data_IF_688967332713
#
_entry.id   IF_688967332713
#
_cell.length_a   1.000
_cell.length_b   1.000
_cell.length_c   1.000
_cell.angle_alpha   90.00
_cell.angle_beta   90.00
_cell.angle_gamma   90.00
#
_symmetry.space_group_name_H-M   'P 1'
#
loop_
_entity.id
_entity.type
_entity.pdbx_description
1 polymer ?
#
# COMPACT_ATOMS: atom_id res chain seq x y z
N UNK A 1 34.41 23.88 6.32
CA UNK A 1 33.69 24.14 7.64
C UNK A 1 32.06 23.94 7.41
N UNK A 2 31.58 23.21 7.34
CA UNK A 2 29.92 23.03 7.97
C UNK A 2 29.31 21.75 7.91
N UNK A 3 29.71 20.95 8.60
CA UNK A 3 29.97 19.41 8.68
C UNK A 3 28.87 19.36 10.00
N UNK A 4 27.70 19.46 10.87
CA UNK A 4 27.47 19.28 12.26
C UNK A 4 26.18 20.00 12.19
N UNK A 5 24.91 19.46 11.52
CA UNK A 5 23.65 20.04 12.29
C UNK A 5 22.68 19.17 11.93
N UNK A 6 22.47 17.89 12.37
CA UNK A 6 21.35 16.79 12.08
C UNK A 6 21.32 16.13 13.22
N UNK A 7 21.61 16.24 14.51
CA UNK A 7 22.07 15.23 15.47
C UNK A 7 21.58 15.97 16.88
N UNK A 8 20.18 16.46 16.34
CA UNK A 8 19.53 16.71 17.82
C UNK A 8 17.63 17.12 17.95
N UNK A 9 17.35 15.60 17.40
CA UNK A 9 16.16 15.94 18.16
C UNK A 9 15.68 14.17 18.70
N UNK A 10 16.47 13.74 19.75
CA UNK A 10 15.53 12.59 20.53
C UNK A 10 16.66 12.36 21.40
N UNK A 11 15.95 12.85 22.65
CA UNK A 11 16.35 12.51 24.27
C UNK A 11 15.38 13.62 24.91
N UNK A 12 14.93 13.21 26.05
CA UNK A 12 13.99 13.52 26.73
C UNK A 12 12.47 12.65 26.87
N UNK A 13 12.14 12.53 27.58
CA UNK A 13 12.04 12.50 29.31
C UNK A 13 11.96 10.63 29.55
N UNK A 14 12.61 10.22 30.51
CA UNK A 14 12.11 9.58 31.55
C UNK A 14 12.87 9.90 32.91
N UNK A 15 12.02 9.99 33.58
CA UNK A 15 11.83 9.91 35.55
C UNK A 15 10.51 10.70 35.80
N UNK A 16 9.70 9.61 36.60
CA UNK A 16 10.06 9.52 38.09
C UNK A 16 8.91 10.32 38.94
N UNK A 17 7.75 9.31 39.17
CA UNK A 17 6.90 9.37 40.49
C UNK A 17 6.31 8.55 40.98
N UNK A 18 7.13 8.02 42.36
CA UNK A 18 7.14 7.37 43.18
C UNK A 18 6.59 8.12 44.21
N UNK A 19 5.34 7.61 44.85
CA UNK A 19 4.29 8.22 45.93
C UNK A 19 3.13 6.76 46.57
N UNK A 20 3.36 6.77 47.54
CA UNK A 20 2.87 5.37 48.61
C UNK A 20 1.41 5.84 48.31
N UNK A 21 0.07 4.26 48.15
CA UNK A 21 -1.10 4.58 48.74
C UNK A 21 -1.61 3.20 48.27
N UNK A 22 -1.97 2.07 49.61
CA UNK A 22 -2.45 1.40 49.79
C UNK A 22 -4.11 1.70 49.58
N UNK A 23 -4.58 0.81 48.47
CA UNK A 23 -6.40 0.74 48.71
C UNK A 23 -6.64 -0.71 48.34
N UNK A 24 -6.68 -1.61 49.49
CA UNK A 24 -7.53 -2.37 49.16
C UNK A 24 -8.06 -3.28 47.91
N UNK A 25 -7.59 -4.33 47.78
CA UNK A 25 -7.94 -5.74 47.49
C UNK A 25 -9.77 -6.41 47.99
N UNK A 26 -10.53 -5.81 46.74
CA UNK A 26 -11.72 -6.85 46.98
C UNK A 26 -12.60 -6.90 45.75
N UNK A 27 -11.91 -8.01 44.97
CA UNK A 27 -13.30 -9.07 45.24
C UNK A 27 -14.74 -9.17 44.32
N UNK A 28 -14.73 -8.96 43.20
CA UNK A 28 -15.91 -9.20 42.54
C UNK A 28 -15.81 -10.16 41.30
N UNK A 29 -16.05 -11.10 41.46
CA UNK A 29 -16.82 -12.36 40.50
C UNK A 29 -16.86 -12.33 39.63
N UNK A 30 -15.95 -13.11 38.51
CA UNK A 30 -16.43 -14.28 38.07
C UNK A 30 -18.04 -14.09 37.12
N UNK A 31 -17.79 -13.46 36.12
CA UNK A 31 -18.11 -13.82 34.25
C UNK A 31 -17.35 -13.78 33.55
N UNK A 32 -16.74 -15.13 33.76
CA UNK A 32 -16.24 -15.91 32.43
C UNK A 32 -17.36 -15.94 31.28
N UNK A 33 -17.67 -15.19 30.79
CA UNK A 33 -18.49 -14.99 29.25
C UNK A 33 -17.54 -15.28 28.76
N UNK A 34 -17.69 -17.21 27.63
CA UNK A 34 -16.92 -18.29 26.97
C UNK A 34 -17.06 -16.64 25.72
N UNK A 35 -16.13 -16.14 25.75
CA UNK A 35 -15.96 -14.72 24.31
C UNK A 35 -15.34 -15.75 23.49
N UNK A 36 -15.86 -16.80 22.65
CA UNK A 36 -15.10 -17.48 21.73
C UNK A 36 -14.83 -16.29 21.08
N UNK A 37 -13.53 -16.10 20.67
CA UNK A 37 -12.51 -15.30 19.91
C UNK A 37 -12.68 -15.68 17.85
N UNK A 38 -14.62 -15.47 17.96
CA UNK A 38 -14.77 -15.03 16.70
C UNK A 38 -14.07 -14.30 15.99
N UNK A 39 -13.68 -14.93 14.27
CA UNK A 39 -12.57 -14.90 13.46
C UNK A 39 -11.24 -14.27 14.16
N UNK A 40 -10.33 -15.18 14.15
CA UNK A 40 -9.10 -15.46 13.35
C UNK A 40 -9.48 -14.41 12.26
N UNK A 41 -8.85 -13.25 11.98
CA UNK A 41 -8.63 -12.27 10.79
C UNK A 41 -7.34 -13.33 10.23
N UNK A 42 -7.84 -14.04 9.12
CA UNK A 42 -7.13 -14.40 8.39
C UNK A 42 -5.89 -12.72 8.18
N UNK A 43 -4.38 -12.86 9.22
CA UNK A 43 -3.46 -11.99 8.95
C UNK A 43 -3.68 -12.53 7.12
N UNK A 44 -4.14 -11.52 6.24
CA UNK A 44 -3.52 -11.17 4.74
C UNK A 44 -2.39 -10.99 4.59
N UNK A 45 -1.50 -11.55 5.29
CA UNK A 45 0.30 -11.47 4.71
C UNK A 45 0.30 -10.22 4.45
N UNK A 46 0.55 -9.49 5.01
CA UNK A 46 1.58 -8.46 5.34
C UNK A 46 2.87 -9.02 5.84
N UNK A 47 4.67 -8.60 5.41
CA UNK A 47 5.52 -8.92 6.06
C UNK A 47 5.03 -8.29 7.33
N UNK A 48 5.58 -8.18 8.38
CA UNK A 48 5.32 -8.37 10.07
C UNK A 48 6.57 -6.77 10.22
N UNK A 49 6.58 -5.90 9.37
CA UNK A 49 7.02 -4.38 9.65
C UNK A 49 6.47 -3.51 10.63
N UNK A 50 6.96 -3.42 11.84
CA UNK A 50 6.43 -2.26 12.44
C UNK A 50 7.34 -1.03 13.12
N UNK A 51 7.75 -0.61 11.39
CA UNK A 51 8.75 0.54 11.86
C UNK A 51 7.72 1.43 11.85
N UNK A 52 6.85 1.88 11.91
CA UNK A 52 5.69 2.53 11.50
C UNK A 52 6.19 3.97 10.40
N UNK A 53 6.40 5.64 10.45
CA UNK A 53 6.74 6.29 9.54
C UNK A 53 7.91 6.21 9.32
N UNK A 54 8.69 4.89 9.92
CA UNK A 54 10.66 4.46 9.04
C UNK A 54 10.47 4.09 8.09
N UNK A 55 9.11 3.46 7.84
CA UNK A 55 8.81 3.26 6.45
C UNK A 55 8.86 4.00 5.33
N UNK A 56 8.84 5.36 5.31
CA UNK A 56 8.40 6.43 4.34
C UNK A 56 9.58 6.71 3.90
N UNK A 57 10.77 6.27 4.74
CA UNK A 57 12.15 6.72 3.91
C UNK A 57 13.16 5.62 3.89
N UNK A 58 13.88 5.76 3.02
CA UNK A 58 15.10 4.91 2.80
C UNK A 58 16.11 5.19 4.04
N UNK A 59 16.73 3.43 3.99
CA UNK A 59 17.68 2.97 4.98
C UNK A 59 18.66 4.18 5.35
N UNK A 60 18.97 4.50 6.40
CA UNK A 60 19.59 5.63 6.81
C UNK A 60 21.02 5.84 6.19
N UNK A 61 21.52 4.63 6.15
CA UNK A 61 22.49 4.31 5.53
C UNK A 61 23.05 4.95 3.84
N UNK A 62 21.54 5.31 3.23
CA UNK A 62 21.34 5.47 1.34
C UNK A 62 21.76 7.21 1.70
N UNK A 63 20.98 7.77 3.15
CA UNK A 63 21.02 9.29 2.79
C UNK A 63 22.13 9.89 2.71
N UNK A 64 21.88 10.91 1.17
CA UNK A 64 22.81 11.68 0.74
C UNK A 64 23.69 10.58 -0.08
N UNK A 65 23.73 9.69 -0.60
CA UNK A 65 24.36 9.10 -1.53
C UNK A 65 23.71 9.96 -2.90
N UNK A 66 24.43 10.04 -4.14
CA UNK A 66 23.83 10.26 -5.24
C UNK A 66 22.91 9.55 -6.12
N UNK A 67 23.72 7.81 -6.44
CA UNK A 67 23.18 6.51 -6.65
C UNK A 67 22.74 5.55 -5.85
N UNK A 68 21.64 5.45 -5.66
CA UNK A 68 21.43 3.86 -5.25
C UNK A 68 20.79 2.86 -6.03
N UNK A 69 21.68 2.00 -5.76
CA UNK A 69 21.84 0.41 -6.83
C UNK A 69 20.29 -0.30 -6.69
N UNK A 70 19.85 -0.51 -7.76
CA UNK A 70 18.44 -0.94 -8.17
C UNK A 70 18.24 -2.36 -8.80
N UNK A 71 17.29 -2.63 -8.29
CA UNK A 71 17.45 -3.70 -9.57
C UNK A 71 16.53 -3.70 -10.21
N UNK A 72 16.05 -4.85 -11.37
CA UNK A 72 15.13 -4.80 -12.42
C UNK A 72 13.66 -4.28 -11.96
N UNK A 73 12.77 -4.23 -13.10
CA UNK A 73 11.23 -4.02 -12.89
C UNK A 73 10.90 -5.73 -12.86
N UNK A 74 9.50 -6.10 -12.69
CA UNK A 74 9.01 -7.13 -12.78
C UNK A 74 8.30 -7.04 -13.92
N UNK A 75 8.42 -8.21 -14.71
CA UNK A 75 8.11 -8.94 -16.27
C UNK A 75 6.58 -9.34 -15.83
N UNK A 76 5.76 -9.20 -17.19
CA UNK A 76 4.47 -9.69 -17.06
C UNK A 76 4.41 -11.42 -16.85
N UNK A 77 5.61 -12.04 -17.42
CA UNK A 77 5.82 -13.64 -17.34
C UNK A 77 6.32 -14.03 -16.21
N UNK A 78 6.99 -12.96 -15.24
CA UNK A 78 7.58 -13.44 -14.05
C UNK A 78 6.18 -13.37 -13.32
N UNK A 79 5.23 -12.71 -13.32
CA UNK A 79 4.40 -12.13 -12.54
C UNK A 79 3.11 -13.57 -12.82
N UNK A 80 3.22 -13.62 -13.96
CA UNK A 80 1.83 -14.94 -14.59
C UNK A 80 2.06 -16.10 -13.81
N UNK A 81 3.65 -16.46 -13.17
CA UNK A 81 3.57 -17.85 -12.86
C UNK A 81 3.69 -17.55 -11.38
N UNK A 82 3.12 -16.35 -10.88
CA UNK A 82 2.78 -16.01 -9.48
C UNK A 82 1.22 -16.58 -9.08
N UNK A 83 1.23 -16.94 -7.50
CA UNK A 83 -0.03 -17.34 -7.25
C UNK A 83 -1.06 -15.78 -7.33
N UNK A 84 -2.12 -16.11 -6.95
CA UNK A 84 -2.65 -14.69 -6.66
C UNK A 84 -2.36 -13.86 -5.06
N UNK A 85 -2.35 -14.96 -3.91
CA UNK A 85 -1.85 -14.58 -3.09
C UNK A 85 -0.30 -13.80 -3.05
N UNK A 86 0.43 -14.40 -3.32
CA UNK A 86 1.95 -13.32 -3.51
C UNK A 86 1.69 -12.40 -4.28
N UNK A 87 0.45 -12.55 -5.51
CA UNK A 87 0.84 -10.95 -6.13
C UNK A 87 0.24 -9.55 -4.84
N UNK A 88 -0.89 -10.29 -4.42
CA UNK A 88 -1.28 -9.40 -3.33
C UNK A 88 -0.77 -8.64 -2.65
N UNK A 89 0.76 -9.67 -1.74
CA UNK A 89 1.82 -9.25 -0.89
C UNK A 89 2.36 -8.70 -1.89
N UNK A 90 2.89 -9.06 -3.06
CA UNK A 90 3.73 -8.15 -3.91
C UNK A 90 3.29 -6.66 -4.19
N UNK A 91 1.85 -6.11 -4.42
CA UNK A 91 1.41 -5.16 -4.71
C UNK A 91 2.04 -4.46 -3.36
N UNK A 92 1.75 -4.86 -1.97
CA UNK A 92 2.01 -3.61 -0.87
C UNK A 92 3.35 -3.60 -0.69
N UNK A 93 4.30 -4.80 -1.19
CA UNK A 93 5.70 -4.61 -0.91
C UNK A 93 6.27 -3.01 -2.17
N UNK A 94 5.81 -3.53 -3.14
CA UNK A 94 5.95 -2.19 -4.70
C UNK A 94 5.30 -0.76 -3.87
N UNK A 95 3.89 -1.06 -3.31
CA UNK A 95 3.48 0.53 -2.43
C UNK A 95 4.29 1.05 -1.74
N UNK A 96 4.35 0.71 -1.02
CA UNK A 96 5.58 0.99 0.08
C UNK A 96 6.51 1.39 -0.36
N UNK A 97 7.40 0.97 -1.42
CA UNK A 97 8.15 1.43 -2.37
C UNK A 97 8.21 2.22 -2.83
N UNK A 98 7.15 2.89 -3.28
CA UNK A 98 6.56 3.79 -4.23
C UNK A 98 6.42 4.69 -3.33
N UNK A 99 5.25 4.75 -2.08
CA UNK A 99 5.21 5.91 -1.12
C UNK A 99 6.77 6.41 -0.51
N UNK A 100 7.82 5.42 -0.49
CA UNK A 100 9.07 6.12 0.19
C UNK A 100 9.16 6.65 -1.27
N UNK A 101 9.79 6.56 -2.41
CA UNK A 101 9.84 7.19 -3.49
C UNK A 101 9.36 8.51 -2.93
N UNK A 102 8.33 8.69 -3.79
CA UNK A 102 7.29 9.76 -3.18
C UNK A 102 7.42 11.19 -2.61
N UNK A 103 7.28 10.39 -1.23
CA UNK A 103 8.34 11.18 -0.27
C UNK A 103 9.59 11.81 -0.32
N UNK A 104 10.88 11.13 -0.89
CA UNK A 104 11.89 11.27 -1.06
C UNK A 104 12.08 12.33 -2.20
N UNK A 105 11.47 11.76 -3.32
CA UNK A 105 11.35 13.10 -4.57
C UNK A 105 10.54 14.21 -4.06
N UNK A 106 9.67 14.48 -3.12
CA UNK A 106 8.60 15.47 -2.73
C UNK A 106 9.76 16.25 -1.97
N UNK A 107 10.64 15.47 -0.85
CA UNK A 107 11.56 16.14 -0.27
C UNK A 107 13.17 16.69 -1.12
N UNK A 108 13.34 16.53 -2.21
CA UNK A 108 14.20 16.64 -2.85
C UNK A 108 14.03 17.99 -3.55
N UNK A 109 12.73 17.93 -4.05
CA UNK A 109 12.38 19.22 -4.79
C UNK A 109 12.33 20.72 -3.82
N UNK A 110 11.55 20.33 -2.39
CA UNK A 110 12.17 20.94 -1.24
C UNK A 110 13.11 21.57 -1.03
N UNK A 111 14.21 20.98 -0.93
CA UNK A 111 15.75 21.30 -0.99
C UNK A 111 16.21 21.79 -2.02
N UNK A 112 15.61 21.49 -3.46
CA UNK A 112 16.01 21.94 -4.59
C UNK A 112 17.25 21.18 -4.96
N UNK A 113 17.19 19.85 -4.42
CA UNK A 113 18.43 19.30 -4.98
C UNK A 113 17.75 18.18 -6.07
N UNK A 114 18.82 17.23 -6.83
CA UNK A 114 18.36 16.42 -7.73
C UNK A 114 17.64 15.27 -7.27
N UNK A 115 16.80 14.31 -7.15
CA UNK A 115 16.26 13.04 -6.61
C UNK A 115 17.40 12.10 -6.65
N UNK A 116 18.27 11.13 -6.14
CA UNK A 116 18.89 10.16 -6.18
C UNK A 116 17.81 8.83 -6.82
N UNK A 117 18.80 8.62 -7.89
CA UNK A 117 18.11 7.27 -8.89
C UNK A 117 16.66 7.47 -9.43
N UNK A 118 15.79 8.70 -10.28
CA UNK A 118 14.66 8.84 -10.60
C UNK A 118 13.90 7.62 -11.25
N UNK A 119 14.97 6.69 -11.78
CA UNK A 119 14.93 5.31 -12.01
C UNK A 119 14.02 4.05 -11.75
N UNK A 120 14.75 4.28 -10.48
CA UNK A 120 14.01 3.27 -9.13
C UNK A 120 12.39 3.56 -9.33
N UNK A 121 12.08 5.11 -9.02
CA UNK A 121 10.32 5.33 -9.00
C UNK A 121 9.79 4.76 -10.76
N UNK A 122 10.43 4.91 -11.88
CA UNK A 122 9.64 4.08 -13.14
C UNK A 122 9.93 2.75 -12.81
N UNK A 123 10.50 2.23 -12.71
CA UNK A 123 10.61 0.97 -12.49
C UNK A 123 9.84 -0.12 -11.58
N UNK A 124 9.17 0.66 -10.41
CA UNK A 124 8.41 0.03 -9.79
C UNK A 124 7.37 0.42 -10.25
N UNK A 125 6.46 1.88 -10.70
CA UNK A 125 5.48 2.05 -11.57
C UNK A 125 4.97 1.07 -12.68
N UNK A 126 5.92 0.98 -13.30
CA UNK A 126 5.88 -0.23 -14.26
C UNK A 126 5.84 -1.26 -13.67
N UNK A 127 6.30 -1.88 -12.65
CA UNK A 127 5.79 -3.34 -11.89
C UNK A 127 5.03 -3.34 -11.78
N UNK A 128 3.89 -2.21 -10.75
CA UNK A 128 2.84 -2.09 -10.60
C UNK A 128 1.59 -2.47 -11.82
N UNK A 129 2.06 -1.62 -13.02
CA UNK A 129 1.17 -1.27 -13.93
C UNK A 129 1.18 -3.15 -14.94
N UNK A 130 2.31 -3.89 -14.85
CA UNK A 130 2.24 -5.23 -14.73
C UNK A 130 1.68 -6.05 -13.90
N UNK A 131 1.56 -5.95 -12.93
CA UNK A 131 0.99 -6.60 -11.84
C UNK A 131 -0.30 -6.80 -12.08
N UNK A 132 -1.14 -5.00 -11.70
CA UNK A 132 -2.57 -5.00 -12.51
C UNK A 132 -2.75 -5.45 -13.74
N UNK A 133 -2.33 -5.43 -14.81
CA UNK A 133 -2.23 -6.34 -16.13
C UNK A 133 -2.74 -7.50 -15.98
N UNK A 134 -1.69 -8.27 -15.30
CA UNK A 134 -1.70 -9.59 -15.41
C UNK A 134 -2.78 -10.17 -14.30
N UNK A 135 -3.58 -9.52 -13.24
CA UNK A 135 -4.71 -9.45 -12.49
C UNK A 135 -5.95 -9.28 -12.93
N UNK A 136 -6.04 -8.47 -14.12
CA UNK A 136 -7.04 -8.14 -14.90
C UNK A 136 -7.35 -9.08 -16.18
N UNK A 137 -6.44 -9.33 -16.54
CA UNK A 137 -5.80 -10.86 -17.67
C UNK A 137 -6.76 -11.78 -17.04
N UNK A 138 -6.50 -12.41 -15.64
CA UNK A 138 -7.02 -13.26 -14.75
C UNK A 138 -8.69 -13.26 -15.03
N UNK A 139 -8.95 -12.14 -14.29
CA UNK A 139 -10.49 -11.55 -13.81
C UNK A 139 -11.18 -11.72 -15.28
N UNK A 140 -10.57 -11.14 -16.32
CA UNK A 140 -11.00 -10.91 -17.73
C UNK A 140 -11.56 -13.11 -18.45
N UNK A 141 -10.14 -13.51 -18.65
CA UNK A 141 -10.33 -15.16 -18.91
C UNK A 141 -11.56 -15.70 -17.84
N UNK A 142 -12.12 -15.22 -16.36
CA UNK A 142 -12.72 -16.11 -15.76
C UNK A 142 -13.87 -15.91 -16.04
N UNK A 143 -14.02 -14.79 -16.03
CA UNK A 143 -15.94 -13.76 -16.57
C UNK A 143 -16.12 -14.45 -17.99
N UNK A 144 -15.23 -13.98 -18.75
CA UNK A 144 -15.51 -14.68 -20.18
C UNK A 144 -16.10 -16.21 -19.80
N UNK A 145 -15.22 -17.00 -18.90
CA UNK A 145 -16.06 -18.74 -18.99
C UNK A 145 -16.84 -18.91 -18.34
N UNK A 146 -17.37 -17.88 -17.34
CA UNK A 146 -18.02 -18.25 -16.32
C UNK A 146 -19.60 -17.30 -17.17
N UNK A 147 -19.93 -15.92 -17.55
CA UNK A 147 -20.48 -15.62 -18.45
C UNK A 147 -20.59 -14.90 -19.68
N UNK A 148 -19.76 -15.14 -20.47
CA UNK A 148 -19.54 -14.46 -21.69
C UNK A 148 -19.23 -13.30 -22.28
N UNK A 149 -19.31 -12.64 -20.75
CA UNK A 149 -19.39 -11.23 -20.63
C UNK A 149 -17.32 -10.27 -21.22
N UNK A 150 -17.81 -9.95 -22.40
CA UNK A 150 -15.98 -9.23 -22.18
C UNK A 150 -16.31 -7.85 -21.27
N UNK A 151 -17.34 -7.45 -20.77
CA UNK A 151 -16.62 -5.72 -20.13
C UNK A 151 -17.41 -6.10 -18.74
N UNK A 152 -16.31 -5.53 -17.58
CA UNK A 152 -16.46 -6.34 -16.29
C UNK A 152 -17.95 -4.86 -15.78
N UNK A 153 -17.69 -4.34 -16.24
CA UNK A 153 -18.98 -3.29 -16.28
C UNK A 153 -20.10 -3.31 -16.99
N UNK A 154 -21.25 -3.61 -17.13
CA UNK A 154 -22.57 -3.35 -17.80
C UNK A 154 -22.76 -1.81 -18.74
N UNK A 155 -22.94 -2.01 -19.52
CA UNK A 155 -23.42 -0.35 -20.10
C UNK A 155 -23.96 -0.56 -21.97
N UNK A 156 -24.68 0.47 -22.31
CA UNK A 156 -24.75 0.20 -23.47
C UNK A 156 -24.84 1.34 -24.80
N UNK A 157 -24.83 1.59 -25.86
CA UNK A 157 -24.77 2.44 -26.75
C UNK A 157 -26.27 3.56 -26.71
N UNK A 158 -25.48 4.52 -26.17
CA UNK A 158 -27.24 5.85 -26.28
C UNK A 158 -26.44 6.94 -27.22
N UNK A 159 -27.79 8.00 -27.67
CA UNK A 159 -27.85 9.03 -28.46
C UNK A 159 -27.19 9.90 -27.17
N UNK A 160 -26.62 10.65 -27.12
CA UNK A 160 -26.62 11.82 -26.04
C UNK A 160 -27.88 12.97 -26.78
N UNK A 161 -28.25 13.96 -25.99
CA UNK A 161 -29.28 14.87 -26.29
C UNK A 161 -28.66 15.79 -27.59
N UNK A 162 -27.18 16.15 -27.94
CA UNK A 162 -26.96 16.39 -29.09
C UNK A 162 -26.41 15.02 -30.43
N UNK A 163 -26.99 13.98 -30.51
CA UNK A 163 -27.01 12.82 -30.81
C UNK A 163 -25.83 11.83 -31.20
N UNK A 164 -24.88 12.55 -30.73
CA UNK A 164 -23.60 11.47 -30.82
C UNK A 164 -23.75 10.52 -29.79
N UNK A 165 -23.38 8.93 -30.45
CA UNK A 165 -23.24 8.05 -30.19
C UNK A 165 -22.51 7.52 -28.91
N UNK A 166 -22.70 7.38 -27.62
CA UNK A 166 -21.61 7.08 -26.84
C UNK A 166 -22.14 5.68 -25.80
N UNK A 167 -21.21 5.01 -25.59
CA UNK A 167 -20.85 4.18 -24.62
C UNK A 167 -21.51 4.60 -23.28
N UNK A 168 -22.65 4.61 -22.94
CA UNK A 168 -23.26 4.79 -21.81
C UNK A 168 -22.79 3.69 -20.58
N UNK A 169 -22.16 4.33 -19.58
CA UNK A 169 -21.83 2.95 -18.59
C UNK A 169 -22.82 2.73 -17.77
N UNK A 170 -23.89 1.73 -17.22
CA UNK A 170 -24.53 2.14 -16.18
C UNK A 170 -24.25 2.00 -14.46
N UNK A 171 -24.69 2.47 -13.62
CA UNK A 171 -24.66 3.11 -12.75
C UNK A 171 -25.63 2.32 -11.44
N UNK A 172 -24.88 1.39 -10.60
CA UNK A 172 -25.61 0.94 -9.00
C UNK A 172 -26.69 1.82 -8.99
N UNK A 173 -28.00 1.60 -8.83
CA UNK A 173 -29.07 2.13 -8.10
C UNK A 173 -29.41 1.18 -7.07
N UNK A 174 -30.49 1.84 -5.82
CA UNK A 174 -31.35 1.09 -5.02
C UNK A 174 -32.38 0.89 -5.68
N UNK A 175 -33.26 1.48 -6.38
CA UNK A 175 -34.10 1.60 -6.86
C UNK A 175 -34.23 1.19 -8.56
N UNK A 176 -35.17 0.49 -8.63
CA UNK A 176 -35.26 0.62 -10.69
C UNK A 176 -35.41 2.11 -11.13
N UNK A 177 -35.29 2.07 -12.56
CA UNK A 177 -35.36 3.29 -13.24
C UNK A 177 -36.32 3.59 -13.99
#
# INVERSE_FOLDING_TARGET
MAAGRIITVCRGFATALKGPGRFTFSLLNKIRANINPFHQYKLIHTTLSRKGLEEFFDDPKNWGAETVKSGAAWTHEQLRCKSNEDLHKLWYVLLKERNMLLTLEQEAKRQRLPMPSPERLEKVTESMDALDKVVQERDYALRLLQTGQEYPRPGDWRKDIFGHIIWYKYKQWPIPW
#
